data_IF_911426738899
#
_entry.id   IF_911426738899
#
_cell.length_a   1.000
_cell.length_b   1.000
_cell.length_c   1.000
_cell.angle_alpha   90.00
_cell.angle_beta   90.00
_cell.angle_gamma   90.00
#
_symmetry.space_group_name_H-M   'P 1'
#
loop_
_entity.id
_entity.type
_entity.pdbx_description
1 polymer ?
#
# COMPACT_ATOMS: atom_id res chain seq x y z
N UNK A 1 -32.71 -45.20 -15.63
CA UNK A 1 -33.42 -45.82 -14.11
C UNK A 1 -31.99 -46.38 -14.30
N UNK A 2 -31.18 -45.90 -12.76
CA UNK A 2 -29.86 -46.56 -12.37
C UNK A 2 -29.39 -45.77 -11.40
N UNK A 3 -29.58 -46.18 -9.72
CA UNK A 3 -29.16 -46.30 -8.32
C UNK A 3 -27.97 -45.30 -8.32
N UNK A 4 -27.89 -43.85 -7.81
CA UNK A 4 -28.19 -43.96 -6.50
C UNK A 4 -27.55 -44.85 -5.65
N UNK A 5 -26.19 -44.12 -5.16
CA UNK A 5 -25.69 -45.17 -4.06
C UNK A 5 -24.72 -43.65 -3.70
N UNK A 6 -24.98 -43.67 -2.23
CA UNK A 6 -24.67 -43.41 -0.86
C UNK A 6 -23.34 -43.62 -0.47
N UNK A 7 -22.67 -42.50 0.24
CA UNK A 7 -21.28 -42.85 1.23
C UNK A 7 -21.50 -41.76 2.10
N UNK A 8 -22.14 -42.19 3.25
CA UNK A 8 -22.01 -41.59 4.48
C UNK A 8 -21.13 -41.16 5.27
N UNK A 9 -20.54 -40.23 6.02
CA UNK A 9 -20.29 -40.51 7.30
C UNK A 9 -18.75 -39.30 7.38
N UNK A 10 -18.66 -38.58 8.25
CA UNK A 10 -17.82 -38.12 8.74
C UNK A 10 -17.87 -36.80 10.19
N UNK A 11 -18.75 -37.14 11.09
CA UNK A 11 -18.83 -36.03 11.97
C UNK A 11 -17.66 -35.69 12.84
N UNK A 12 -17.20 -34.76 12.39
CA UNK A 12 -16.36 -34.27 13.43
C UNK A 12 -16.09 -33.10 13.93
N UNK A 13 -16.71 -33.76 15.92
CA UNK A 13 -17.00 -32.69 16.66
C UNK A 13 -15.62 -31.54 16.80
N UNK A 14 -15.68 -30.29 16.71
CA UNK A 14 -15.18 -29.34 17.12
C UNK A 14 -15.04 -28.97 18.31
N UNK A 15 -14.82 -28.68 18.93
CA UNK A 15 -14.70 -28.37 20.82
C UNK A 15 -15.07 -26.82 20.57
N UNK A 16 -15.93 -25.81 21.29
CA UNK A 16 -15.91 -24.96 21.29
C UNK A 16 -14.79 -24.70 22.84
N UNK A 17 -13.47 -23.79 22.40
CA UNK A 17 -13.02 -23.03 23.55
C UNK A 17 -13.66 -21.62 23.90
N UNK A 18 -14.41 -21.55 24.73
CA UNK A 18 -15.49 -20.35 24.77
C UNK A 18 -14.12 -19.83 26.06
N UNK A 19 -13.31 -18.90 24.92
CA UNK A 19 -12.17 -17.23 25.70
C UNK A 19 -13.33 -16.47 26.07
N UNK A 20 -13.75 -15.95 27.25
CA UNK A 20 -14.15 -15.16 27.75
C UNK A 20 -14.17 -13.84 27.06
N UNK A 21 -15.45 -13.21 26.71
CA UNK A 21 -14.95 -11.89 25.62
C UNK A 21 -15.60 -11.12 26.61
N UNK A 22 -14.79 -9.99 27.79
CA UNK A 22 -14.93 -9.32 28.00
C UNK A 22 -15.69 -8.07 27.36
N UNK A 23 -16.71 -8.43 27.17
CA UNK A 23 -17.85 -7.23 25.65
C UNK A 23 -17.94 -5.80 27.48
N UNK A 24 -17.25 -5.04 27.61
CA UNK A 24 -17.63 -4.18 27.97
C UNK A 24 -19.15 -3.52 27.01
N UNK A 25 -19.57 -3.96 27.71
CA UNK A 25 -21.17 -3.71 27.90
C UNK A 25 -21.35 -2.25 27.79
N UNK A 26 -21.25 -1.29 26.66
CA UNK A 26 -21.57 -0.02 26.50
C UNK A 26 -22.87 0.28 26.25
N UNK A 27 -24.00 0.59 27.32
CA UNK A 27 -25.01 0.87 27.43
C UNK A 27 -25.91 1.86 26.65
N UNK A 28 -25.60 1.26 25.04
CA UNK A 28 -26.40 2.30 24.07
C UNK A 28 -27.77 2.05 24.13
N UNK A 29 -28.14 3.42 24.16
CA UNK A 29 -29.75 3.53 24.02
C UNK A 29 -30.36 3.59 22.51
N UNK A 30 -29.46 3.11 21.60
CA UNK A 30 -30.40 2.91 20.44
C UNK A 30 -29.40 1.84 19.55
N UNK A 31 -29.87 0.44 19.34
CA UNK A 31 -29.90 -0.76 19.08
C UNK A 31 -29.62 -0.12 16.75
N UNK A 32 -28.34 0.26 16.14
CA UNK A 32 -28.34 0.54 15.06
C UNK A 32 -28.00 -0.81 14.08
N UNK A 33 -28.77 -0.67 13.08
CA UNK A 33 -28.89 -2.08 12.17
C UNK A 33 -28.09 -1.19 11.01
N UNK A 34 -26.74 -1.66 10.55
CA UNK A 34 -26.85 -1.11 8.93
C UNK A 34 -27.51 -2.40 8.32
N UNK A 35 -28.43 -1.62 7.31
CA UNK A 35 -29.33 -2.56 6.30
C UNK A 35 -28.17 -2.76 5.08
N UNK A 36 -28.10 -3.73 4.60
CA UNK A 36 -27.42 -4.76 3.63
C UNK A 36 -28.05 -3.60 2.05
N UNK A 37 -27.03 -2.64 1.44
CA UNK A 37 -27.89 -2.68 0.08
C UNK A 37 -28.23 -4.01 -0.38
N UNK A 38 -29.16 -3.63 -1.37
CA UNK A 38 -29.66 -4.39 -2.02
C UNK A 38 -28.63 -4.67 -3.04
N UNK A 39 -28.07 -5.63 -3.95
CA UNK A 39 -26.57 -6.16 -4.27
C UNK A 39 -25.87 -5.04 -4.82
N UNK A 40 -24.75 -4.34 -4.04
CA UNK A 40 -24.40 -3.46 -4.40
C UNK A 40 -23.42 -4.21 -5.52
N UNK A 41 -23.14 -3.13 -6.89
CA UNK A 41 -22.59 -3.77 -8.06
C UNK A 41 -21.25 -2.19 -7.97
N UNK A 42 -20.39 -2.99 -8.14
CA UNK A 42 -19.14 -1.93 -8.75
C UNK A 42 -19.70 -0.69 -9.65
N UNK A 43 -19.48 0.81 -9.67
CA UNK A 43 -19.47 1.53 -10.00
C UNK A 43 -21.53 1.75 -10.28
N UNK A 44 -21.95 0.86 -10.15
CA UNK A 44 -23.08 1.31 -10.38
C UNK A 44 -23.89 2.12 -8.52
N UNK A 45 -24.67 2.92 -8.93
CA UNK A 45 -25.37 3.81 -7.76
C UNK A 45 -26.43 2.74 -6.72
N UNK A 46 -26.11 2.51 -5.50
CA UNK A 46 -26.73 2.03 -4.55
C UNK A 46 -27.73 2.74 -3.60
N UNK A 47 -27.60 2.23 -2.43
CA UNK A 47 -28.75 2.99 -1.61
C UNK A 47 -28.03 2.74 -0.37
N UNK A 48 -27.42 2.89 0.35
CA UNK A 48 -27.16 2.70 2.46
C UNK A 48 -28.00 2.95 3.08
N UNK A 49 -28.08 2.40 3.41
CA UNK A 49 -29.21 2.80 4.80
C UNK A 49 -29.10 1.98 6.09
N UNK A 50 -29.50 2.97 7.31
CA UNK A 50 -28.78 2.46 8.59
C UNK A 50 -30.20 2.41 9.44
N UNK A 51 -30.88 1.13 9.82
CA UNK A 51 -32.04 1.72 10.42
C UNK A 51 -32.04 1.45 11.95
N UNK A 52 -32.39 2.49 13.11
CA UNK A 52 -32.26 2.81 14.25
C UNK A 52 -33.88 2.64 14.87
N UNK A 53 -33.11 1.93 15.98
CA UNK A 53 -34.39 1.31 17.12
C UNK A 53 -34.24 1.56 18.60
N UNK A 54 -35.02 1.94 19.81
CA UNK A 54 -34.64 1.78 20.52
C UNK A 54 -34.36 0.79 21.48
N UNK A 55 -33.49 0.94 22.15
CA UNK A 55 -32.93 -0.59 22.53
C UNK A 55 -33.94 -0.67 23.80
N UNK A 56 -34.60 -0.04 24.37
CA UNK A 56 -35.81 -0.14 25.74
C UNK A 56 -37.34 -0.43 24.99
N UNK A 57 -37.61 0.08 23.83
CA UNK A 57 -38.73 -0.52 23.41
C UNK A 57 -39.00 -0.82 21.95
N UNK A 58 -37.74 -1.02 21.48
CA UNK A 58 -37.78 -1.75 20.08
C UNK A 58 -38.07 -1.29 19.06
N UNK A 59 -39.23 0.27 19.35
CA UNK A 59 -39.74 0.82 18.28
C UNK A 59 -38.56 2.17 17.65
N UNK A 60 -38.61 2.46 16.41
CA UNK A 60 -38.08 3.08 15.82
C UNK A 60 -37.88 4.47 15.41
N UNK A 61 -37.19 5.17 15.58
CA UNK A 61 -36.41 6.51 16.52
C UNK A 61 -36.28 7.28 15.32
N UNK A 62 -37.59 8.46 15.24
CA UNK A 62 -37.10 9.33 13.97
C UNK A 62 -36.65 10.49 13.80
N UNK A 63 -36.08 11.05 13.38
CA UNK A 63 -35.25 12.30 13.05
C UNK A 63 -34.94 12.29 13.58
N UNK A 64 -33.37 11.17 13.82
CA UNK A 64 -31.97 11.54 13.92
C UNK A 64 -31.07 11.73 13.07
N UNK A 65 -30.27 12.50 13.59
CA UNK A 65 -28.81 13.07 12.46
C UNK A 65 -28.22 11.66 12.20
N UNK A 66 -27.87 11.55 11.56
CA UNK A 66 -26.83 9.94 11.08
C UNK A 66 -25.99 10.21 9.98
N UNK A 67 -24.67 10.16 10.57
CA UNK A 67 -23.34 10.20 9.70
C UNK A 67 -22.70 8.90 9.11
N UNK A 68 -22.50 8.61 7.85
CA UNK A 68 -21.98 7.69 7.20
C UNK A 68 -19.94 7.75 7.28
N UNK A 69 -19.41 6.78 7.21
CA UNK A 69 -18.04 6.86 7.09
C UNK A 69 -18.05 5.51 6.66
N UNK A 70 -17.17 5.34 5.53
CA UNK A 70 -16.57 4.23 5.07
C UNK A 70 -14.94 4.19 5.79
N UNK A 71 -14.70 2.89 5.31
CA UNK A 71 -12.99 2.79 5.86
C UNK A 71 -12.14 3.30 4.33
N UNK A 72 -11.56 4.04 4.15
CA UNK A 72 -10.36 4.30 3.10
C UNK A 72 -9.44 4.21 3.34
N UNK A 73 -7.95 3.98 2.14
CA UNK A 73 -6.61 3.66 2.34
C UNK A 73 -6.36 4.54 0.87
N UNK A 74 -5.41 5.18 1.25
CA UNK A 74 -4.47 6.16 0.35
C UNK A 74 -2.82 6.29 0.82
N UNK A 75 -1.75 5.43 -0.20
CA UNK A 75 -1.07 4.76 -0.31
C UNK A 75 -0.92 4.11 1.23
N UNK A 76 0.16 4.73 2.75
CA UNK A 76 0.06 4.28 3.62
C UNK A 76 -0.71 5.07 4.65
N UNK A 77 -1.86 5.90 4.87
CA UNK A 77 -3.09 6.31 5.36
C UNK A 77 -3.67 5.39 5.35
N UNK A 78 -4.66 4.74 6.43
CA UNK A 78 -5.79 4.29 6.46
C UNK A 78 -6.70 5.31 7.62
N UNK A 79 -8.13 5.21 7.43
CA UNK A 79 -8.89 5.70 8.52
C UNK A 79 -10.12 5.88 8.00
N UNK A 80 -11.48 6.09 8.61
CA UNK A 80 -12.78 6.38 8.07
C UNK A 80 -12.83 7.95 7.53
N UNK A 81 -13.77 7.85 6.41
CA UNK A 81 -13.72 9.13 5.62
C UNK A 81 -15.42 9.44 5.39
N UNK A 82 -15.92 10.07 5.83
CA UNK A 82 -17.43 10.71 5.55
C UNK A 82 -17.83 10.89 4.25
N UNK A 83 -18.75 10.03 4.29
CA UNK A 83 -19.40 9.75 2.56
C UNK A 83 -21.32 9.91 2.42
N UNK A 84 -21.61 10.52 3.62
CA UNK A 84 -22.69 11.25 4.00
C UNK A 84 -23.39 11.10 4.98
N UNK A 85 -24.06 11.89 5.24
CA UNK A 85 -25.36 11.87 5.93
C UNK A 85 -26.62 12.18 6.08
N UNK A 86 -27.97 11.19 6.59
CA UNK A 86 -29.05 11.63 6.45
C UNK A 86 -29.80 11.84 7.79
N UNK A 87 -30.99 12.07 8.24
CA UNK A 87 -31.92 11.94 9.32
C UNK A 87 -32.78 10.86 9.09
N UNK A 88 -33.44 10.32 9.96
CA UNK A 88 -34.39 9.16 10.44
C UNK A 88 -35.44 9.47 9.72
N UNK A 89 -36.24 8.67 9.33
CA UNK A 89 -37.62 8.80 8.88
C UNK A 89 -38.93 8.10 9.53
N UNK A 90 -39.66 8.23 9.26
CA UNK A 90 -40.79 7.85 10.43
C UNK A 90 -40.62 6.07 10.92
N UNK A 91 -39.66 5.46 9.77
CA UNK A 91 -39.98 3.74 10.37
C UNK A 91 -38.60 3.88 11.00
N UNK A 92 -37.57 4.90 11.30
CA UNK A 92 -36.38 4.72 11.99
C UNK A 92 -35.27 4.92 10.81
N UNK A 93 -35.11 4.99 9.29
CA UNK A 93 -34.18 4.50 8.84
C UNK A 93 -33.62 6.01 8.19
N UNK A 94 -32.21 5.78 8.15
CA UNK A 94 -31.80 7.17 7.47
C UNK A 94 -30.54 6.78 6.14
N UNK A 95 -31.41 6.92 5.20
CA UNK A 95 -30.75 6.84 3.69
C UNK A 95 -29.75 7.64 2.98
N UNK A 96 -28.27 7.04 2.55
CA UNK A 96 -27.73 7.99 1.71
C UNK A 96 -27.29 7.16 0.01
N UNK A 97 -27.14 8.36 -0.97
CA UNK A 97 -26.63 7.63 -1.98
C UNK A 97 -25.27 7.02 -2.21
N UNK A 98 -24.87 5.78 -2.37
CA UNK A 98 -23.63 4.96 -2.17
C UNK A 98 -23.23 4.99 -3.77
N UNK A 99 -22.26 4.41 -4.34
CA UNK A 99 -21.41 4.54 -5.37
C UNK A 99 -20.42 3.54 -4.70
N UNK A 100 -20.22 2.15 -4.81
CA UNK A 100 -19.37 1.42 -4.47
C UNK A 100 -17.86 2.01 -5.55
N UNK A 101 -16.81 1.75 -5.25
CA UNK A 101 -15.45 2.15 -6.34
C UNK A 101 -14.73 0.57 -6.48
N UNK A 102 -15.69 -0.37 -5.15
CA UNK A 102 -14.17 -1.29 -4.90
C UNK A 102 -14.77 -2.57 -4.74
N UNK A 103 -15.09 -3.58 -5.29
CA UNK A 103 -15.47 -5.18 -4.85
C UNK A 103 -15.31 -5.43 -3.37
N UNK A 104 -15.66 -6.51 -2.63
CA UNK A 104 -15.53 -7.02 -1.17
C UNK A 104 -16.00 -6.72 -0.09
N UNK A 105 -15.30 -7.09 1.21
CA UNK A 105 -15.95 -6.22 2.16
C UNK A 105 -15.71 -4.90 2.15
N UNK A 106 -16.85 -4.08 2.77
CA UNK A 106 -16.61 -2.90 3.02
C UNK A 106 -17.12 -2.03 5.03
N UNK A 107 -15.90 -2.25 5.44
CA UNK A 107 -16.31 -1.63 6.67
C UNK A 107 -16.80 -0.30 6.91
N UNK A 108 -18.35 -0.23 7.07
CA UNK A 108 -19.36 0.79 7.12
C UNK A 108 -19.39 1.36 8.86
N UNK A 109 -18.74 2.26 9.22
CA UNK A 109 -19.16 2.71 10.37
C UNK A 109 -20.35 3.96 10.15
N UNK A 110 -21.35 3.86 11.58
CA UNK A 110 -22.24 4.73 11.40
C UNK A 110 -21.77 5.70 12.80
N UNK A 111 -22.09 7.56 12.77
CA UNK A 111 -22.32 7.59 14.33
C UNK A 111 -23.45 8.75 14.27
N UNK A 112 -24.18 8.46 15.04
CA UNK A 112 -25.48 8.91 15.41
C UNK A 112 -25.20 9.55 17.02
N UNK A 113 -26.35 10.85 16.74
CA UNK A 113 -26.54 11.69 18.06
C UNK A 113 -28.34 12.02 18.09
N UNK A 114 -28.89 11.83 19.72
CA UNK A 114 -29.72 11.96 20.11
C UNK A 114 -29.92 13.55 20.05
N UNK A 115 -31.68 13.86 19.22
CA UNK A 115 -31.87 14.98 19.50
C UNK A 115 -32.09 15.74 20.61
N UNK A 116 -31.20 16.63 21.36
CA UNK A 116 -30.85 16.82 22.47
C UNK A 116 -29.56 17.27 23.37
N UNK A 117 -28.24 17.16 22.25
CA UNK A 117 -27.11 17.14 22.77
C UNK A 117 -26.00 16.19 23.10
N UNK A 118 -26.83 14.85 23.43
CA UNK A 118 -26.16 13.62 23.54
C UNK A 118 -24.52 13.31 23.30
N UNK A 119 -23.61 12.72 23.88
CA UNK A 119 -22.64 12.02 23.12
C UNK A 119 -23.14 11.10 21.72
N UNK A 120 -22.61 11.56 20.63
CA UNK A 120 -22.31 10.72 19.38
C UNK A 120 -22.12 9.32 20.05
N UNK A 121 -22.68 8.12 19.40
CA UNK A 121 -22.31 6.62 19.73
C UNK A 121 -22.27 6.44 18.17
N UNK A 122 -21.37 4.98 18.03
CA UNK A 122 -20.98 4.45 16.98
C UNK A 122 -21.64 3.26 16.92
N UNK A 123 -21.68 2.64 15.84
CA UNK A 123 -21.87 1.30 15.27
C UNK A 123 -20.85 0.71 14.00
N UNK A 124 -20.64 -0.15 13.64
CA UNK A 124 -20.06 -0.38 12.61
C UNK A 124 -20.16 -1.74 12.26
N UNK A 125 -20.31 -2.10 10.98
CA UNK A 125 -21.47 -2.97 9.60
C UNK A 125 -20.63 -3.48 8.52
N UNK A 126 -20.04 -4.38 8.47
CA UNK A 126 -19.38 -5.36 7.05
C UNK A 126 -20.20 -5.22 6.09
N UNK A 127 -20.39 -4.50 4.40
CA UNK A 127 -20.90 -4.41 3.64
C UNK A 127 -20.06 -5.23 2.56
N UNK A 128 -20.95 -6.27 1.83
CA UNK A 128 -20.62 -7.28 0.73
C UNK A 128 -20.55 -6.25 -0.42
N UNK A 129 -19.63 -5.96 -1.29
CA UNK A 129 -19.87 -5.37 -2.46
C UNK A 129 -19.38 -6.53 -3.87
N UNK A 130 -20.31 -6.48 -4.74
CA UNK A 130 -20.49 -7.53 -5.85
C UNK A 130 -19.79 -7.06 -6.64
N UNK A 131 -18.86 -8.00 -7.33
CA UNK A 131 -17.75 -7.47 -8.43
C UNK A 131 -16.56 -8.06 -8.79
N UNK A 132 -15.79 -7.83 -9.99
CA UNK A 132 -14.69 -8.49 -10.14
C UNK A 132 -13.60 -7.51 -8.93
N UNK A 133 -12.71 -8.28 -8.57
CA UNK A 133 -11.76 -7.72 -7.75
C UNK A 133 -10.85 -6.75 -8.22
N UNK A 134 -10.89 -6.74 -9.66
CA UNK A 134 -10.25 -5.47 -10.63
C UNK A 134 -10.83 -4.42 -10.54
N UNK A 135 -9.69 -3.62 -9.69
CA UNK A 135 -9.85 -2.09 -9.19
C UNK A 135 -10.27 -1.22 -10.35
N UNK A 136 -11.12 -1.36 -10.61
CA UNK A 136 -11.91 0.19 -12.14
C UNK A 136 -10.70 0.68 -12.39
N UNK A 137 -9.50 0.92 -11.17
CA UNK A 137 -8.26 1.99 -11.51
C UNK A 137 -7.23 1.00 -11.48
N UNK A 138 -6.94 0.60 -12.63
CA UNK A 138 -5.71 -0.37 -12.67
C UNK A 138 -4.98 1.06 -13.45
N UNK A 139 -3.89 2.27 -12.45
CA UNK A 139 -3.68 2.69 -13.60
C UNK A 139 -2.00 1.62 -14.41
N UNK A 140 -2.60 1.49 -15.64
CA UNK A 140 -1.70 1.05 -16.55
C UNK A 140 -1.52 2.70 -16.76
N UNK A 141 -0.23 3.19 -16.25
CA UNK A 141 0.71 4.10 -16.04
C UNK A 141 1.96 3.57 -16.84
N UNK A 142 2.01 2.99 -17.69
CA UNK A 142 2.85 2.37 -18.84
C UNK A 142 2.57 3.83 -19.81
N UNK A 143 3.81 4.78 -20.16
CA UNK A 143 3.37 5.33 -21.34
C UNK A 143 3.95 4.59 -22.33
N UNK A 144 2.37 4.29 -23.15
CA UNK A 144 2.25 3.08 -24.23
C UNK A 144 2.37 4.49 -25.42
N UNK A 145 3.66 4.87 -25.74
CA UNK A 145 4.06 5.54 -26.79
C UNK A 145 3.43 4.57 -27.96
N UNK A 146 2.24 4.94 -28.75
CA UNK A 146 2.10 4.17 -29.79
C UNK A 146 3.19 4.47 -31.12
N UNK A 147 3.47 3.26 -31.44
CA UNK A 147 5.03 3.21 -32.29
C UNK A 147 6.30 2.96 -31.66
N UNK A 148 6.23 3.38 -30.32
CA UNK A 148 7.63 2.90 -29.37
C UNK A 148 7.91 1.61 -29.28
N UNK A 149 7.97 0.48 -30.02
CA UNK A 149 8.40 -0.68 -29.34
C UNK A 149 9.40 -0.83 -28.85
N UNK A 150 8.67 -1.66 -27.28
CA UNK A 150 9.97 -2.13 -26.72
C UNK A 150 11.29 -2.54 -27.06
N UNK A 151 11.13 -2.96 -28.04
CA UNK A 151 12.56 -3.09 -28.88
C UNK A 151 13.27 -2.04 -29.12
N UNK A 152 12.99 -1.22 -29.36
CA UNK A 152 13.49 0.20 -29.59
C UNK A 152 14.31 0.63 -28.35
N UNK A 153 13.76 0.60 -27.62
CA UNK A 153 14.65 0.46 -25.47
C UNK A 153 15.56 -0.56 -25.28
N UNK A 154 15.01 -1.65 -25.85
CA UNK A 154 15.96 -3.13 -25.53
C UNK A 154 17.05 -2.99 -26.54
N UNK A 155 17.04 -2.22 -27.93
CA UNK A 155 17.90 -1.99 -28.99
C UNK A 155 19.19 -0.65 -28.57
N UNK A 156 18.26 -0.07 -28.13
CA UNK A 156 19.00 1.79 -27.48
C UNK A 156 20.01 1.27 -25.88
N UNK A 157 19.31 0.39 -25.54
CA UNK A 157 19.96 -0.08 -24.20
C UNK A 157 21.51 -0.64 -24.51
N UNK A 158 21.16 -1.63 -25.35
CA UNK A 158 21.72 -2.91 -25.91
C UNK A 158 23.46 -1.76 -26.94
N UNK A 159 22.88 -0.69 -27.69
CA UNK A 159 24.35 0.26 -27.79
C UNK A 159 24.94 0.66 -27.07
N UNK A 160 24.36 1.55 -25.85
CA UNK A 160 24.88 1.65 -24.84
C UNK A 160 26.08 0.66 -24.17
N UNK A 161 25.48 -0.60 -23.95
CA UNK A 161 26.16 -1.28 -23.36
C UNK A 161 26.89 -1.94 -23.75
N UNK A 162 26.98 -2.42 -25.64
CA UNK A 162 28.11 -2.38 -26.19
C UNK A 162 28.76 -1.47 -26.64
N UNK A 163 28.73 -0.13 -26.42
CA UNK A 163 30.10 1.01 -26.71
C UNK A 163 30.82 0.49 -25.17
N UNK A 164 29.98 0.78 -24.03
CA UNK A 164 31.13 0.55 -22.72
C UNK A 164 31.82 -1.07 -23.05
N UNK A 165 31.37 -1.93 -23.27
CA UNK A 165 32.34 -2.95 -23.61
C UNK A 165 33.13 -2.19 -24.48
N UNK A 166 33.12 -1.98 -25.67
CA UNK A 166 34.33 -1.79 -26.51
C UNK A 166 35.14 -0.77 -26.06
N UNK A 167 35.08 0.27 -25.00
CA UNK A 167 36.05 1.14 -24.43
C UNK A 167 36.89 -0.05 -23.62
N UNK A 168 36.00 -0.51 -22.69
CA UNK A 168 36.68 -1.72 -21.57
C UNK A 168 37.42 -2.35 -22.54
N UNK A 169 37.19 -2.87 -23.55
CA UNK A 169 38.26 -3.76 -24.63
C UNK A 169 39.69 -2.76 -25.06
N UNK A 170 39.12 -1.41 -25.42
CA UNK A 170 40.31 -1.11 -25.77
C UNK A 170 41.31 -0.27 -24.65
N UNK A 171 40.96 -0.23 -24.01
CA UNK A 171 41.65 0.33 -22.71
C UNK A 171 42.78 -1.03 -21.92
N UNK A 172 42.39 -2.25 -22.18
CA UNK A 172 42.57 -3.03 -21.69
C UNK A 172 43.99 -3.58 -22.85
N UNK A 173 43.57 -3.43 -24.12
CA UNK A 173 44.88 -3.19 -25.03
C UNK A 173 45.99 -2.53 -25.18
N UNK A 174 45.37 -1.16 -24.90
CA UNK A 174 46.66 0.24 -24.26
C UNK A 174 47.28 -0.27 -23.13
N UNK A 175 46.78 -0.96 -22.31
CA UNK A 175 47.65 -1.51 -20.95
C UNK A 175 48.40 -2.19 -21.39
N UNK A 176 48.05 -3.08 -22.52
CA UNK A 176 49.34 -4.43 -22.61
C UNK A 176 49.83 -4.25 -23.50
N UNK A 177 49.57 -3.03 -24.50
CA UNK A 177 50.67 -2.51 -25.31
C UNK A 177 51.86 -1.63 -24.16
N UNK A 178 51.03 -0.72 -23.16
CA UNK A 178 52.50 -0.25 -22.59
C UNK A 178 53.49 -1.07 -21.84
N UNK A 179 53.47 -2.25 -21.32
CA UNK A 179 54.45 -3.03 -20.90
C UNK A 179 55.52 -3.78 -21.64
N UNK A 180 55.87 -3.15 -22.12
CA UNK A 180 57.57 -3.50 -23.42
C UNK A 180 58.63 -2.77 -23.81
N UNK A 181 57.84 -1.38 -22.96
CA UNK A 181 59.38 -0.57 -23.17
C UNK A 181 60.05 -0.50 -21.73
N UNK A 182 60.95 -1.87 -20.96
CA UNK A 182 61.91 -1.29 -20.50
C UNK A 182 62.72 -0.17 -20.80
N UNK A 183 62.41 1.23 -20.17
CA UNK A 183 63.84 1.77 -20.76
C UNK A 183 64.89 1.61 -20.39
N UNK A 184 66.22 1.53 -21.64
CA UNK A 184 67.65 1.15 -21.48
C UNK A 184 67.62 2.60 -20.12
N UNK A 185 68.24 1.79 -18.92
CA UNK A 185 68.74 2.10 -17.78
C UNK A 185 69.80 3.02 -18.57
N UNK A 186 70.13 4.42 -18.17
CA UNK A 186 71.11 4.97 -18.60
C UNK A 186 71.97 4.73 -17.44
N UNK A 187 73.31 3.87 -18.39
CA UNK A 187 74.71 3.36 -17.68
C UNK A 187 75.03 4.52 -16.68
N UNK A 188 74.93 4.49 -15.43
CA UNK A 188 75.38 5.01 -14.63
C UNK A 188 77.10 5.11 -14.42
N UNK A 189 77.05 6.00 -15.64
CA UNK A 189 78.56 6.68 -15.56
C UNK A 189 79.38 6.64 -14.42
N UNK A 190 79.72 5.69 -14.37
CA UNK A 190 80.98 5.99 -12.90
C UNK A 190 81.80 7.35 -13.26
N UNK A 191 81.46 8.07 -13.12
CA UNK A 191 81.95 9.92 -12.60
C UNK A 191 82.80 9.09 -11.43
N UNK A 192 83.95 8.26 -11.38
CA UNK A 192 84.80 8.57 -10.26
C UNK A 192 85.03 9.89 -9.82
N UNK A 193 84.69 10.68 -9.23
CA UNK A 193 85.47 11.92 -8.44
C UNK A 193 85.96 11.33 -6.94
N UNK A 194 87.68 12.04 -7.00
CA UNK A 194 88.17 11.75 -5.76
C UNK A 194 87.70 11.86 -4.52
N UNK A 195 87.60 10.88 -3.18
CA UNK A 195 87.33 11.95 -2.24
C UNK A 195 88.70 12.84 -1.48
N UNK A 196 88.14 14.08 -1.84
CA UNK A 196 89.06 14.89 -0.29
C UNK A 196 88.43 15.18 0.79
N UNK A 197 88.61 14.70 1.69
CA UNK A 197 89.04 14.75 3.08
C UNK A 197 88.87 16.57 3.66
N UNK A 198 87.90 16.61 4.63
CA UNK A 198 88.20 17.58 5.86
C UNK A 198 88.55 19.38 5.74
N UNK A 199 87.72 20.09 6.17
CA UNK A 199 88.04 20.53 7.34
C UNK A 199 86.95 21.56 7.63
N UNK A 200 86.41 21.65 8.89
CA UNK A 200 86.46 23.00 9.54
C UNK A 200 85.54 24.26 9.31
N UNK A 201 84.58 23.75 10.50
CA UNK A 201 84.05 23.91 11.89
C UNK A 201 83.48 25.04 12.14
N UNK A 202 82.56 25.20 13.36
CA UNK A 202 82.23 25.83 14.08
C UNK A 202 81.05 26.64 14.00
N UNK A 203 79.98 26.42 14.94
CA UNK A 203 79.31 26.83 15.52
C UNK A 203 78.40 28.21 15.15
N UNK A 204 77.80 28.34 16.02
CA UNK A 204 76.78 29.70 15.94
C UNK A 204 75.04 29.51 16.03
N UNK A 205 73.95 29.02 17.13
CA UNK A 205 73.71 29.81 18.07
C UNK A 205 72.59 30.69 17.65
N UNK A 206 71.80 30.89 18.09
CA UNK A 206 70.26 31.49 18.40
C UNK A 206 69.36 31.55 17.47
N UNK A 207 67.96 31.88 17.72
CA UNK A 207 67.04 31.55 18.87
C UNK A 207 65.87 31.55 18.89
#
# INVERSE_FOLDING_TARGET
MKSLMWKATGILAFALLALGSTATAHASHLNVRVVEPTPATVGQPSELAAALTSADTGQPVAGVNVTFFAHASFGKVSGYMEIGHAVTDSEGIATIPFVPRESGAHDIRVDYALAGGGTAEEAVASVAVEGSADQMYVQKAGIQVPGLNSWLIIGLLSVVWGILLLVAVTVIRIAHAGEMTPAPRPALATAMAPSRSLDGGSAGSRR
#
